data_IF_204961007818
#
_entry.id   IF_204961007818
#
_cell.length_a   1.000
_cell.length_b   1.000
_cell.length_c   1.000
_cell.angle_alpha   90.00
_cell.angle_beta   90.00
_cell.angle_gamma   90.00
#
_symmetry.space_group_name_H-M   'P 1'
#
loop_
_entity.id
_entity.type
_entity.pdbx_description
1 polymer ?
#
# COMPACT_ATOMS: atom_id res chain seq x y z
N UNK A 1 1.23 -24.50 -32.42
CA UNK A 1 0.66 -23.42 -31.46
C UNK A 1 0.99 -23.84 -30.01
N UNK A 2 1.99 -23.32 -29.56
CA UNK A 2 2.80 -23.79 -28.17
C UNK A 2 1.96 -22.93 -27.58
N UNK A 3 0.74 -22.91 -26.75
CA UNK A 3 0.44 -22.50 -25.47
C UNK A 3 1.42 -22.53 -24.52
N UNK A 4 2.52 -21.63 -24.05
CA UNK A 4 3.36 -20.62 -23.02
C UNK A 4 1.81 -20.10 -21.86
N UNK A 5 2.76 -21.85 -20.75
CA UNK A 5 1.74 -21.42 -19.53
C UNK A 5 1.77 -20.05 -18.84
N UNK A 6 0.71 -19.09 -19.08
CA UNK A 6 1.53 -17.70 -18.36
C UNK A 6 1.84 -17.93 -16.73
N UNK A 7 2.72 -17.53 -16.61
CA UNK A 7 3.40 -18.03 -15.36
C UNK A 7 2.81 -16.61 -14.57
N UNK A 8 1.96 -17.39 -13.36
CA UNK A 8 1.17 -16.56 -12.25
C UNK A 8 2.22 -16.63 -11.23
N UNK A 9 2.32 -15.66 -10.41
CA UNK A 9 2.97 -15.43 -9.74
C UNK A 9 2.29 -15.61 -8.11
N UNK A 10 3.13 -16.66 -7.12
CA UNK A 10 2.19 -17.45 -6.39
C UNK A 10 1.84 -16.13 -4.94
N UNK A 11 1.72 -16.53 -3.53
CA UNK A 11 1.80 -15.64 -2.64
C UNK A 11 3.16 -15.81 -2.06
N UNK A 12 4.16 -16.67 -2.11
CA UNK A 12 5.35 -16.81 -1.93
C UNK A 12 6.53 -16.03 -2.86
N UNK A 13 5.87 -15.98 -4.22
CA UNK A 13 6.79 -15.40 -5.09
C UNK A 13 6.54 -13.55 -5.11
N UNK A 14 5.32 -13.49 -4.45
CA UNK A 14 4.97 -11.94 -4.09
C UNK A 14 5.59 -11.74 -3.26
N UNK A 15 5.65 -12.36 -2.14
CA UNK A 15 6.13 -11.86 -1.18
C UNK A 15 7.76 -11.94 -0.86
N UNK A 16 8.19 -12.79 -1.55
CA UNK A 16 9.66 -12.75 -2.09
C UNK A 16 10.26 -11.49 -2.63
N UNK A 17 9.38 -11.21 -3.61
CA UNK A 17 9.53 -9.89 -4.28
C UNK A 17 9.42 -8.85 -3.34
N UNK A 18 8.53 -8.52 -2.29
CA UNK A 18 8.55 -7.36 -1.49
C UNK A 18 9.79 -7.57 -0.79
N UNK A 19 10.15 -8.46 -0.43
CA UNK A 19 11.58 -8.71 0.83
C UNK A 19 12.38 -8.27 -0.52
N UNK A 20 13.07 -8.76 -0.98
CA UNK A 20 14.49 -8.20 -2.08
C UNK A 20 13.84 -6.83 -2.64
N UNK A 21 13.21 -5.89 -2.35
CA UNK A 21 12.67 -4.81 -3.14
C UNK A 21 12.58 -3.62 -1.88
N UNK A 22 13.38 -2.77 -1.24
CA UNK A 22 12.99 -2.04 0.19
C UNK A 22 12.29 -0.92 -0.17
N UNK A 23 12.12 -0.63 -1.78
CA UNK A 23 11.72 0.38 -1.78
C UNK A 23 9.36 0.23 -2.02
N UNK A 24 8.86 -1.06 -2.20
CA UNK A 24 7.89 -1.69 -1.96
C UNK A 24 7.62 -1.60 -0.85
N UNK A 25 8.18 -2.15 -0.10
CA UNK A 25 7.85 -2.37 1.73
C UNK A 25 7.83 -0.45 1.90
N UNK A 26 8.68 -0.09 1.96
CA UNK A 26 8.68 1.17 2.47
C UNK A 26 7.35 2.28 1.46
N UNK A 27 7.10 2.06 0.55
CA UNK A 27 6.18 2.46 0.18
C UNK A 27 4.42 1.59 0.65
N UNK A 28 4.23 0.25 0.97
CA UNK A 28 3.15 -0.29 1.24
C UNK A 28 3.49 0.62 3.21
N UNK A 29 4.31 0.42 4.26
CA UNK A 29 4.32 1.23 5.24
C UNK A 29 3.44 2.71 4.93
N UNK A 30 3.55 3.38 4.17
CA UNK A 30 3.02 4.95 4.26
C UNK A 30 1.68 4.55 4.48
N UNK A 31 0.98 2.92 4.33
CA UNK A 31 -0.63 3.52 4.83
C UNK A 31 -0.76 3.06 6.33
N UNK A 32 0.54 3.00 6.65
CA UNK A 32 0.36 2.88 8.31
C UNK A 32 0.76 3.95 8.80
N UNK A 33 1.73 4.85 8.60
CA UNK A 33 2.10 6.24 8.36
C UNK A 33 0.60 6.88 8.69
N UNK A 34 -0.10 6.88 7.57
CA UNK A 34 -2.09 7.77 7.43
C UNK A 34 -2.57 7.10 8.02
N UNK A 35 -2.59 5.60 8.78
CA UNK A 35 -3.09 5.01 9.49
C UNK A 35 -2.90 5.63 10.68
N UNK A 36 -1.71 5.98 11.36
CA UNK A 36 -0.85 6.64 12.48
C UNK A 36 -1.43 7.81 12.97
N UNK A 37 -1.23 8.56 11.78
CA UNK A 37 -1.40 9.87 12.18
C UNK A 37 -2.69 10.25 11.71
N UNK A 38 -3.61 9.29 11.31
CA UNK A 38 -5.05 9.53 11.63
C UNK A 38 -5.38 8.91 13.25
N UNK A 39 -4.93 8.29 14.18
CA UNK A 39 -5.51 7.83 15.36
C UNK A 39 -5.25 9.23 16.04
N UNK A 40 -3.66 9.85 15.81
CA UNK A 40 -2.81 11.20 16.78
C UNK A 40 -4.36 12.05 16.41
N UNK A 41 -4.16 12.48 15.20
CA UNK A 41 -5.77 13.21 15.08
C UNK A 41 -7.27 13.15 15.79
N UNK A 42 -7.29 12.21 15.68
CA UNK A 42 -8.95 11.45 16.50
C UNK A 42 -8.44 11.49 17.72
N UNK A 43 -7.43 11.40 18.63
CA UNK A 43 -7.22 11.49 19.99
C UNK A 43 -7.21 12.99 20.00
N UNK A 44 -6.82 13.78 19.50
CA UNK A 44 -6.67 15.84 19.34
C UNK A 44 -7.61 16.09 19.36
N UNK A 45 -8.85 16.06 18.44
CA UNK A 45 -9.90 16.19 18.19
C UNK A 45 -10.79 15.97 19.42
N UNK A 46 -10.49 15.11 20.08
CA UNK A 46 -11.77 14.23 20.97
C UNK A 46 -11.16 14.85 22.51
N UNK A 47 -9.58 15.41 22.89
CA UNK A 47 -8.73 15.80 24.08
C UNK A 47 -9.19 17.38 23.96
N UNK A 48 -10.47 17.67 23.75
CA UNK A 48 -10.73 19.57 24.17
C UNK A 48 -9.69 20.39 23.42
N UNK A 49 -8.38 19.30 22.38
CA UNK A 49 -7.43 21.36 22.35
C UNK A 49 -8.12 21.42 21.13
N UNK A 50 -7.70 22.47 21.04
CA UNK A 50 -7.91 23.57 20.46
C UNK A 50 -7.12 23.45 18.92
N UNK A 51 -6.08 22.55 18.87
CA UNK A 51 -5.24 22.24 18.05
C UNK A 51 -5.98 20.92 17.50
N UNK A 52 -6.56 20.88 16.32
CA UNK A 52 -6.89 20.21 15.25
C UNK A 52 -5.40 19.60 14.53
N UNK A 53 -4.83 18.53 14.54
CA UNK A 53 -3.57 18.01 13.69
C UNK A 53 -4.05 17.95 12.77
N UNK A 54 -3.39 19.29 11.94
CA UNK A 54 -4.06 19.70 10.57
C UNK A 54 -2.99 18.74 8.95
N UNK A 55 -2.87 17.48 9.66
CA UNK A 55 -2.26 16.45 8.94
C UNK A 55 -3.22 14.91 9.71
N UNK A 56 -4.24 14.52 8.84
CA UNK A 56 -4.96 13.49 9.21
C UNK A 56 -5.91 13.36 8.01
N UNK A 57 -7.08 12.36 8.16
CA UNK A 57 -7.71 11.85 7.05
C UNK A 57 -9.03 13.22 7.05
N UNK A 58 -9.23 13.29 5.48
CA UNK A 58 -10.30 15.03 5.81
C UNK A 58 -12.05 14.50 5.87
N UNK A 59 -12.17 13.18 5.68
CA UNK A 59 -13.21 12.52 5.60
C UNK A 59 -13.79 12.36 7.10
N UNK A 60 -12.76 11.77 8.03
CA UNK A 60 -12.60 11.84 9.45
C UNK A 60 -13.16 12.91 10.36
N UNK A 61 -12.48 14.04 10.06
CA UNK A 61 -12.88 15.24 10.15
C UNK A 61 -14.04 15.59 10.03
N UNK A 62 -14.63 15.70 8.78
CA UNK A 62 -16.26 15.75 8.23
C UNK A 62 -17.17 14.85 8.80
N UNK A 63 -17.19 13.31 9.67
CA UNK A 63 -17.70 12.76 10.15
C UNK A 63 -18.18 13.04 11.41
N UNK A 64 -16.82 13.90 11.77
CA UNK A 64 -16.59 14.39 13.45
C UNK A 64 -17.60 15.31 13.71
N UNK A 65 -17.32 16.26 12.27
CA UNK A 65 -18.45 17.79 12.88
C UNK A 65 -19.95 16.98 12.60
N UNK A 66 -19.86 16.87 11.35
CA UNK A 66 -21.56 16.15 11.05
C UNK A 66 -22.31 15.06 11.92
N UNK A 67 -21.49 14.19 12.74
CA UNK A 67 -21.90 13.38 13.74
C UNK A 67 -21.64 13.40 14.80
N UNK A 68 -21.68 15.28 15.15
CA UNK A 68 -21.06 15.86 16.38
C UNK A 68 -21.62 15.35 17.89
N UNK A 69 -23.20 15.10 17.47
CA UNK A 69 -24.39 14.57 18.29
C UNK A 69 -24.24 13.32 18.16
N UNK A 70 -23.59 12.28 17.85
CA UNK A 70 -23.78 10.93 17.54
C UNK A 70 -22.11 10.37 17.59
N UNK A 71 -21.91 10.70 18.52
CA UNK A 71 -20.30 10.50 18.77
C UNK A 71 -19.72 9.12 18.42
N UNK A 72 -20.65 7.94 18.77
CA UNK A 72 -20.37 6.66 18.28
C UNK A 72 -20.18 6.18 16.90
N UNK A 73 -20.91 6.66 16.20
CA UNK A 73 -21.65 7.08 14.87
C UNK A 73 -19.82 7.86 13.73
N UNK A 74 -19.57 8.68 14.49
CA UNK A 74 -17.88 9.22 14.27
C UNK A 74 -17.24 8.61 14.29
N UNK A 75 -16.81 7.91 15.57
CA UNK A 75 -15.82 7.05 15.91
C UNK A 75 -15.67 5.49 15.62
N UNK A 76 -16.84 4.93 14.65
CA UNK A 76 -17.20 3.85 13.75
C UNK A 76 -17.05 4.23 12.97
N UNK A 77 -16.82 5.30 12.00
CA UNK A 77 -16.05 6.10 10.69
C UNK A 77 -15.00 6.03 10.86
N UNK A 78 -13.85 6.75 12.15
CA UNK A 78 -12.81 6.43 12.68
C UNK A 78 -12.04 5.29 12.24
N UNK A 79 -13.06 4.37 13.24
CA UNK A 79 -12.36 2.60 13.33
C UNK A 79 -12.22 2.26 12.13
N UNK A 80 -13.44 2.60 11.41
CA UNK A 80 -13.16 1.81 9.62
C UNK A 80 -11.90 2.45 8.65
N UNK A 81 -12.13 3.73 9.25
CA UNK A 81 -10.66 4.51 8.05
C UNK A 81 -9.76 3.76 8.69
N UNK A 82 -9.08 4.03 9.91
CA UNK A 82 -7.77 3.12 10.02
C UNK A 82 -7.61 1.71 9.96
N UNK A 83 -8.70 1.19 10.34
CA UNK A 83 -8.39 -0.64 9.69
C UNK A 83 -8.52 -0.63 7.96
N UNK A 84 -9.34 0.16 7.62
CA UNK A 84 -8.95 -0.05 6.21
C UNK A 84 -7.27 0.33 5.50
N UNK A 85 -6.64 1.60 6.34
CA UNK A 85 -5.26 1.56 5.57
C UNK A 85 -4.36 0.67 6.29
N UNK A 86 -4.70 0.37 7.64
CA UNK A 86 -3.79 -0.81 8.01
C UNK A 86 -3.70 -2.22 7.23
N UNK A 87 -5.30 -1.91 6.86
CA UNK A 87 -5.20 -3.77 6.00
C UNK A 87 -4.49 -3.35 4.86
N UNK A 88 -4.76 -2.14 3.82
CA UNK A 88 -4.02 -1.74 2.77
C UNK A 88 -2.42 -2.45 2.81
N UNK A 89 -1.68 -1.40 3.96
CA UNK A 89 -0.50 -2.10 4.16
C UNK A 89 -0.22 -3.50 4.02
N UNK A 90 -0.78 -4.25 5.01
CA UNK A 90 -0.83 -5.47 5.47
C UNK A 90 -0.75 -5.86 4.06
N UNK A 91 -1.81 -5.75 3.19
CA UNK A 91 -2.31 -6.68 1.51
C UNK A 91 -0.97 -6.01 0.66
N UNK A 92 -0.86 -5.03 0.58
CA UNK A 92 0.76 -3.93 0.15
C UNK A 92 1.64 -5.29 0.24
N UNK A 93 2.64 -5.63 2.01
CA UNK A 93 3.19 -5.90 2.13
C UNK A 93 3.47 -7.48 1.67
N UNK A 94 2.12 -7.92 0.86
CA UNK A 94 2.25 -9.35 0.52
C UNK A 94 2.42 -9.10 -0.77
N UNK A 95 2.52 -8.26 -1.31
CA UNK A 95 2.80 -7.92 -2.88
C UNK A 95 1.49 -7.67 -4.04
N UNK A 96 1.19 -7.56 -3.12
CA UNK A 96 -1.07 -7.46 -3.98
C UNK A 96 -0.67 -6.03 -4.71
N UNK A 97 -0.60 -5.40 -6.08
CA UNK A 97 -0.70 -4.31 -6.66
C UNK A 97 -1.87 -3.72 -6.18
N UNK A 98 -3.14 -4.30 -6.59
CA UNK A 98 -4.46 -3.71 -6.32
C UNK A 98 -4.49 -3.26 -5.05
N UNK A 99 -3.90 -3.67 -4.07
CA UNK A 99 -4.03 -2.85 -2.27
C UNK A 99 -3.61 -1.74 -2.35
N UNK A 100 -1.87 -1.42 -3.18
CA UNK A 100 -1.64 -0.13 -3.62
C UNK A 100 -2.52 0.85 -4.57
N UNK A 101 -3.08 0.61 -5.27
CA UNK A 101 -3.97 1.46 -6.22
C UNK A 101 -5.42 1.65 -5.20
N UNK A 102 -6.40 0.78 -4.77
CA UNK A 102 -7.03 0.73 -3.85
C UNK A 102 -6.92 1.82 -2.69
N UNK A 103 -6.01 1.82 -1.69
CA UNK A 103 -5.72 2.92 -1.00
C UNK A 103 -5.26 4.27 -1.37
N UNK A 104 -4.36 3.93 -2.53
CA UNK A 104 -4.00 5.07 -3.23
C UNK A 104 -5.07 6.12 -3.46
N UNK A 105 -6.31 5.87 -4.46
CA UNK A 105 -7.51 5.81 -5.02
C UNK A 105 -7.94 6.81 -3.84
N UNK A 106 -8.24 5.76 -2.77
CA UNK A 106 -9.29 6.56 -1.64
C UNK A 106 -8.51 7.88 -0.45
N UNK A 107 -6.82 7.48 -0.64
CA UNK A 107 -6.16 8.58 -0.10
C UNK A 107 -6.49 10.03 -1.03
N UNK A 108 -6.02 9.85 -2.00
CA UNK A 108 -6.41 11.05 -3.13
C UNK A 108 -7.66 11.63 -2.67
N UNK A 109 -8.98 10.78 -2.95
CA UNK A 109 -9.92 11.66 -3.32
C UNK A 109 -10.30 12.29 -1.52
N UNK A 110 -9.73 11.87 -0.37
CA UNK A 110 -9.55 12.18 0.26
C UNK A 110 -8.89 13.91 0.61
N UNK A 111 -7.36 13.75 0.15
CA UNK A 111 -6.36 14.88 -0.47
C UNK A 111 -7.77 15.65 -0.70
N UNK A 112 -8.79 15.92 -1.77
CA UNK A 112 -9.55 16.69 -2.46
C UNK A 112 -10.33 17.35 -1.88
N UNK A 113 -10.60 17.04 -0.93
CA UNK A 113 -11.50 17.69 0.55
C UNK A 113 -10.78 18.79 1.06
N UNK A 114 -9.19 18.40 1.38
CA UNK A 114 -8.65 19.68 2.01
C UNK A 114 -8.20 20.44 0.59
N UNK A 115 -8.24 19.78 -0.83
CA UNK A 115 -7.97 20.89 -2.03
C UNK A 115 -9.16 21.84 -1.85
N UNK A 116 -10.52 21.55 -1.62
CA UNK A 116 -11.81 22.22 -1.40
C UNK A 116 -11.72 23.38 -0.50
N UNK A 117 -11.02 23.06 0.57
CA UNK A 117 -11.20 24.08 1.76
C UNK A 117 -9.54 25.15 1.56
N UNK A 118 -9.20 24.13 0.34
CA UNK A 118 -7.63 25.54 0.62
C UNK A 118 -6.97 25.09 1.90
N UNK A 119 -7.19 24.07 1.84
CA UNK A 119 -5.78 23.39 3.42
C UNK A 119 -4.57 23.04 2.85
N UNK A 120 -3.59 23.87 2.53
CA UNK A 120 -2.15 23.56 1.78
C UNK A 120 -1.45 22.69 2.26
N UNK A 121 -1.33 22.36 3.91
CA UNK A 121 -0.40 21.67 4.22
C UNK A 121 -1.46 20.32 4.38
N UNK A 122 -2.32 19.55 4.48
CA UNK A 122 -2.77 18.42 4.34
C UNK A 122 -2.72 18.19 2.92
N UNK A 123 -2.74 18.89 2.12
CA UNK A 123 -2.33 18.74 0.83
C UNK A 123 -1.26 18.32 0.06
N UNK A 124 -0.39 19.48 0.20
CA UNK A 124 1.35 18.78 0.46
C UNK A 124 1.25 17.51 1.06
N UNK A 125 1.22 17.10 2.15
CA UNK A 125 1.06 15.58 2.96
C UNK A 125 0.70 14.43 2.08
N UNK A 126 -0.37 15.31 1.96
CA UNK A 126 -0.99 14.06 0.55
C UNK A 126 -0.61 13.80 -0.65
N UNK A 127 -0.33 14.84 -1.01
CA UNK A 127 0.55 14.71 -2.38
C UNK A 127 2.02 13.84 -2.02
N UNK A 128 2.25 14.26 -1.10
CA UNK A 128 3.84 13.42 -0.64
C UNK A 128 3.68 12.06 -0.23
N UNK A 129 2.95 11.79 0.26
CA UNK A 129 2.18 10.07 0.76
C UNK A 129 1.78 9.36 -0.66
N UNK A 130 1.02 10.09 -1.50
CA UNK A 130 0.79 9.60 -2.64
C UNK A 130 2.31 9.37 -3.55
N UNK A 131 2.96 10.41 -3.82
CA UNK A 131 4.13 9.91 -4.36
C UNK A 131 4.89 8.65 -4.01
N UNK A 132 5.10 8.88 -2.95
CA UNK A 132 5.99 7.42 -2.05
C UNK A 132 5.30 6.55 -2.22
N UNK A 133 4.08 6.18 -2.26
CA UNK A 133 2.78 5.29 -2.89
C UNK A 133 3.30 4.53 -4.28
N UNK A 134 3.29 5.80 -4.86
CA UNK A 134 3.22 5.62 -6.52
C UNK A 134 4.47 5.02 -6.82
N UNK A 135 5.74 5.52 -6.13
CA UNK A 135 7.17 4.73 -6.24
C UNK A 135 7.04 3.62 -6.18
N UNK A 136 6.24 2.90 -5.18
CA UNK A 136 6.42 1.63 -4.69
C UNK A 136 5.26 0.66 -5.48
N UNK A 137 4.35 1.32 -6.42
CA UNK A 137 3.65 0.66 -7.55
C UNK A 137 4.39 0.84 -8.59
N UNK A 138 5.32 1.45 -8.97
CA UNK A 138 6.37 1.64 -10.51
C UNK A 138 7.35 0.12 -10.13
N UNK A 139 7.90 0.18 -8.76
CA UNK A 139 8.93 -0.59 -8.22
C UNK A 139 8.42 -1.81 -8.27
N UNK A 140 6.72 -2.41 -7.71
CA UNK A 140 6.52 -3.72 -7.88
C UNK A 140 6.16 -4.11 -9.31
N UNK A 141 5.73 -3.06 -10.32
CA UNK A 141 5.29 -3.44 -11.80
C UNK A 141 6.52 -3.67 -12.12
N UNK A 142 8.06 -2.99 -12.18
CA UNK A 142 8.92 -3.49 -12.58
C UNK A 142 9.70 -5.20 -12.19
N UNK A 143 9.41 -5.12 -11.41
CA UNK A 143 10.13 -6.55 -10.12
C UNK A 143 9.22 -7.64 -10.99
N UNK A 144 8.30 -7.37 -11.14
CA UNK A 144 7.24 -8.36 -11.73
C UNK A 144 7.46 -8.78 -12.96
N UNK A 145 7.49 -7.40 -13.73
CA UNK A 145 7.72 -7.96 -14.88
C UNK A 145 9.20 -8.32 -15.64
N UNK A 146 10.25 -8.22 -14.84
CA UNK A 146 11.30 -8.89 -14.81
C UNK A 146 11.27 -10.40 -14.04
N UNK A 147 10.58 -10.82 -13.34
CA UNK A 147 10.46 -12.24 -12.86
C UNK A 147 9.65 -12.83 -14.40
N UNK A 148 8.21 -12.67 -14.83
CA UNK A 148 8.04 -12.93 -16.32
C UNK A 148 8.57 -12.60 -16.96
N UNK A 149 9.30 -11.96 -17.32
CA UNK A 149 10.43 -12.13 -18.90
C UNK A 149 11.62 -13.07 -18.82
N UNK A 150 11.98 -13.50 -17.45
CA UNK A 150 13.30 -14.07 -17.23
C UNK A 150 13.03 -15.60 -17.88
N UNK A 151 13.80 -15.94 -19.28
CA UNK A 151 14.01 -17.37 -19.54
C UNK A 151 13.97 -18.33 -18.69
N UNK A 152 13.37 -19.38 -19.05
CA UNK A 152 13.63 -20.56 -18.46
C UNK A 152 14.83 -20.87 -17.98
N UNK A 153 15.13 -20.73 -16.69
CA UNK A 153 16.99 -21.51 -16.12
C UNK A 153 16.86 -22.65 -16.61
N UNK A 154 17.50 -23.16 -18.18
CA UNK A 154 18.08 -24.31 -18.48
C UNK A 154 17.83 -25.52 -17.73
N UNK A 155 17.18 -26.23 -18.03
CA UNK A 155 17.05 -27.63 -16.85
C UNK A 155 18.63 -27.92 -16.87
N UNK A 156 19.09 -27.90 -15.46
CA UNK A 156 20.36 -28.68 -15.21
C UNK A 156 20.68 -29.82 -15.99
N UNK A 157 21.52 -30.30 -17.24
CA UNK A 157 21.33 -31.29 -17.89
C UNK A 157 22.16 -31.97 -16.42
N UNK A 158 21.28 -33.27 -16.69
CA UNK A 158 21.56 -34.42 -15.88
C UNK A 158 23.19 -34.51 -15.86
N UNK A 159 24.29 -34.60 -15.42
CA UNK A 159 25.94 -35.05 -15.71
C UNK A 159 25.41 -36.39 -16.30
N UNK A 160 25.91 -36.02 -17.66
CA UNK A 160 25.73 -37.14 -18.71
C UNK A 160 26.55 -38.32 -17.69
N UNK A 161 25.77 -39.29 -17.92
CA UNK A 161 26.27 -40.45 -17.23
C UNK A 161 27.93 -41.02 -17.63
N UNK A 162 29.40 -41.02 -16.98
CA UNK A 162 29.93 -41.39 -17.53
C UNK A 162 30.19 -42.54 -17.90
N UNK A 163 30.38 -42.63 -19.11
CA UNK A 163 30.45 -44.44 -20.19
C UNK A 163 31.42 -44.81 -19.21
N UNK A 164 30.75 -45.95 -19.24
CA UNK A 164 31.73 -46.40 -18.33
C UNK A 164 33.14 -47.18 -18.61
N UNK A 165 33.95 -46.56 -18.76
CA UNK A 165 35.52 -46.87 -19.65
C UNK A 165 35.47 -48.72 -20.13
N UNK A 166 35.41 -48.96 -21.03
CA UNK A 166 35.41 -50.27 -21.61
C UNK A 166 36.54 -50.34 -21.33
N UNK A 167 37.16 -51.83 -20.82
CA UNK A 167 38.12 -52.70 -20.20
C UNK A 167 39.31 -52.33 -21.58
#
# INVERSE_FOLDING_TARGET
MSTHPTAVLTPADRKALVAAHPRIASAARWFWWIAGLSVVNCVLTHSGSDTSFLIGLGFTLIADNVFKDYQAVAYAIDLLSIGFFVGMGLIALRGYRWAFILGLVFYILDGLIYLFFQDWLPVAFHVYASVMIIVGIKALNDAIKAVLSAPPIPAAVPPALEEPKQP
#
